data_IF_359808062634
#
_entry.id   IF_359808062634
#
_cell.length_a   1.000
_cell.length_b   1.000
_cell.length_c   1.000
_cell.angle_alpha   90.00
_cell.angle_beta   90.00
_cell.angle_gamma   90.00
#
_symmetry.space_group_name_H-M   'P 1'
#
loop_
_entity.id
_entity.type
_entity.pdbx_description
1 polymer ?
#
# COMPACT_ATOMS: atom_id res chain seq x y z
N UNK A 1 1.47 -3.69 24.96
CA UNK A 1 1.07 -3.96 23.06
C UNK A 1 0.46 -3.15 22.51
N UNK A 2 1.27 -2.65 20.73
CA UNK A 2 0.66 -0.90 20.40
C UNK A 2 -0.91 -1.89 19.78
N UNK A 3 -1.44 -0.54 19.58
CA UNK A 3 -2.86 -0.45 19.32
C UNK A 3 -2.38 -0.31 17.48
N UNK A 4 -3.01 -0.55 16.60
CA UNK A 4 -2.92 -0.28 15.02
C UNK A 4 -4.28 -0.02 14.68
N UNK A 5 -4.21 1.28 14.14
CA UNK A 5 -5.73 1.73 13.37
C UNK A 5 -4.80 2.71 11.83
N UNK A 6 -6.25 2.53 11.31
CA UNK A 6 -6.24 3.33 10.11
C UNK A 6 -7.30 4.38 10.07
N UNK A 7 -6.78 5.56 9.63
CA UNK A 7 -7.43 6.66 10.07
C UNK A 7 -7.84 7.17 8.27
N UNK A 8 -8.58 7.94 7.68
CA UNK A 8 -9.10 8.55 6.55
C UNK A 8 -7.68 9.67 6.85
N UNK A 9 -7.31 10.14 5.49
CA UNK A 9 -6.59 11.59 5.14
C UNK A 9 -7.62 12.57 5.19
N UNK A 10 -6.91 13.49 6.23
CA UNK A 10 -8.14 14.91 6.69
C UNK A 10 -7.12 16.19 6.61
N UNK A 11 -7.77 17.39 6.79
CA UNK A 11 -7.00 18.26 6.74
C UNK A 11 -6.31 18.42 8.26
N UNK A 12 -6.87 17.40 9.25
CA UNK A 12 -5.71 17.43 10.14
C UNK A 12 -4.62 17.09 10.38
N UNK A 13 -4.78 15.72 9.46
CA UNK A 13 -3.29 15.17 9.41
C UNK A 13 -2.55 14.92 8.20
N UNK A 14 -2.73 15.68 7.20
CA UNK A 14 -2.59 15.57 5.90
C UNK A 14 -0.93 15.95 5.99
N UNK A 15 -0.63 16.99 6.77
CA UNK A 15 0.87 17.45 6.86
C UNK A 15 1.43 16.14 7.86
N UNK A 16 0.80 15.06 9.29
CA UNK A 16 1.54 13.93 9.47
C UNK A 16 1.90 12.96 8.30
N UNK A 17 0.80 12.84 7.48
CA UNK A 17 0.78 11.80 6.22
C UNK A 17 1.92 11.64 5.31
N UNK A 18 2.19 13.32 4.97
CA UNK A 18 3.60 13.83 3.78
C UNK A 18 4.59 13.94 4.35
N UNK A 19 4.69 13.81 5.80
CA UNK A 19 6.03 13.79 6.50
C UNK A 19 6.44 11.99 7.06
N UNK A 20 5.80 11.46 6.67
CA UNK A 20 5.68 9.78 6.52
C UNK A 20 7.10 9.87 5.05
N UNK A 21 8.21 9.19 6.00
CA UNK A 21 9.55 9.03 5.14
C UNK A 21 9.81 7.66 5.23
N UNK A 22 10.42 6.76 3.96
CA UNK A 22 11.01 5.75 4.51
C UNK A 22 11.84 5.49 4.55
N UNK A 23 13.20 4.04 5.27
CA UNK A 23 14.60 4.06 5.08
C UNK A 23 14.98 4.86 3.72
N UNK A 24 16.17 5.74 3.76
CA UNK A 24 16.88 5.86 2.31
C UNK A 24 17.34 4.29 1.42
N UNK A 25 17.14 3.77 1.74
CA UNK A 25 17.61 2.22 0.53
C UNK A 25 16.44 2.64 0.27
N UNK A 26 15.10 2.31 0.48
CA UNK A 26 13.62 2.15 -0.07
C UNK A 26 13.08 3.29 -0.82
N UNK A 27 13.77 4.39 -0.77
CA UNK A 27 13.11 5.90 -1.49
C UNK A 27 13.18 4.99 -2.85
N UNK A 28 14.10 4.57 -3.71
CA UNK A 28 13.81 4.24 -5.36
C UNK A 28 12.41 3.15 -5.37
N UNK A 29 12.03 2.63 -4.54
CA UNK A 29 11.24 1.32 -4.44
C UNK A 29 9.77 2.05 -3.53
N UNK A 30 9.62 2.90 -3.57
CA UNK A 30 8.03 3.44 -3.47
C UNK A 30 8.24 4.78 -3.23
N UNK A 31 7.03 5.19 -4.23
CA UNK A 31 6.94 6.84 -4.02
C UNK A 31 6.36 7.62 -2.91
N UNK A 32 6.75 8.72 -2.88
CA UNK A 32 6.26 9.50 -1.47
C UNK A 32 5.07 9.38 -0.78
N UNK A 33 4.77 9.98 -0.32
CA UNK A 33 3.32 9.97 0.21
C UNK A 33 2.48 11.32 -0.19
N UNK A 34 3.48 12.34 -0.69
CA UNK A 34 2.53 13.64 -1.04
C UNK A 34 2.48 12.92 -2.70
N UNK A 35 2.88 12.23 -3.39
CA UNK A 35 2.76 11.82 -4.88
C UNK A 35 1.46 11.22 -5.13
N UNK A 36 1.48 10.65 -3.63
CA UNK A 36 0.45 9.03 -3.76
C UNK A 36 -0.77 9.94 -3.30
N UNK A 37 -1.02 11.42 -2.58
CA UNK A 37 -2.49 12.11 -2.53
C UNK A 37 -2.68 12.48 -3.51
N UNK A 38 -1.41 13.48 -4.58
CA UNK A 38 -1.85 13.98 -5.50
C UNK A 38 -2.24 13.16 -6.60
N UNK A 39 -2.14 11.65 -6.57
CA UNK A 39 -2.54 10.68 -7.67
C UNK A 39 -3.94 10.14 -7.30
N UNK A 40 -4.38 10.10 -5.77
CA UNK A 40 -5.95 9.92 -5.06
C UNK A 40 -6.77 11.26 -5.50
N UNK A 41 -5.96 12.41 -5.04
CA UNK A 41 -6.58 13.64 -5.62
C UNK A 41 -7.44 13.47 -7.15
N UNK A 42 -6.14 13.15 -8.36
CA UNK A 42 -7.21 12.34 -9.40
C UNK A 42 -7.71 11.70 -9.85
N UNK A 43 -7.75 10.95 -8.72
CA UNK A 43 -8.79 9.31 -9.15
C UNK A 43 -9.44 9.04 -7.69
N UNK A 44 -10.44 10.34 -7.01
CA UNK A 44 -10.57 9.67 -5.97
C UNK A 44 -11.86 8.52 -6.07
N UNK A 45 -12.13 8.06 -6.61
CA UNK A 45 -13.21 7.13 -7.19
C UNK A 45 -12.74 5.66 -6.59
N UNK A 46 -11.34 5.99 -7.08
CA UNK A 46 -10.43 4.22 -7.40
C UNK A 46 -9.45 4.66 -6.25
N UNK A 47 -8.74 5.58 -5.47
CA UNK A 47 -7.81 5.55 -4.63
C UNK A 47 -8.35 5.61 -2.89
N UNK A 48 -7.74 4.64 -2.12
CA UNK A 48 -8.41 4.55 -1.18
C UNK A 48 -7.11 4.39 0.06
N UNK A 49 -6.76 5.96 0.67
CA UNK A 49 -6.31 6.04 1.09
C UNK A 49 -6.07 6.11 2.40
N UNK A 50 -5.27 5.97 3.24
CA UNK A 50 -5.55 5.80 5.13
C UNK A 50 -4.16 6.21 5.66
N UNK A 51 -3.93 6.89 6.74
CA UNK A 51 -2.85 6.99 7.50
C UNK A 51 -2.56 5.98 8.51
N UNK A 52 -1.63 5.38 8.67
CA UNK A 52 -1.22 4.08 9.85
C UNK A 52 -0.94 4.69 11.16
N UNK A 53 -1.77 4.53 12.49
CA UNK A 53 -1.35 5.09 13.71
C UNK A 53 -0.86 3.97 14.55
N UNK A 54 -0.04 4.05 15.17
CA UNK A 54 0.27 2.90 16.08
C UNK A 54 0.65 3.70 17.09
N UNK A 55 -0.61 3.25 18.51
CA UNK A 55 -0.97 4.11 19.67
C UNK A 55 -1.45 5.45 19.23
N UNK A 56 -1.84 5.66 18.38
CA UNK A 56 -3.03 7.09 17.91
C UNK A 56 -1.44 7.72 17.58
N UNK A 57 -0.16 7.61 17.02
CA UNK A 57 1.00 8.15 16.77
C UNK A 57 1.21 7.80 15.03
N UNK A 58 1.70 8.82 14.15
CA UNK A 58 1.53 8.13 12.66
C UNK A 58 3.09 7.27 12.58
N UNK A 59 2.46 6.38 11.86
CA UNK A 59 3.34 5.14 11.88
C UNK A 59 3.57 5.12 9.99
N UNK A 60 2.89 5.19 9.51
CA UNK A 60 3.17 4.93 7.94
C UNK A 60 1.92 5.20 6.97
N UNK A 61 2.07 5.09 5.72
CA UNK A 61 0.76 5.32 4.90
C UNK A 61 0.17 4.27 4.20
N UNK A 62 -1.10 4.04 3.76
CA UNK A 62 -1.11 2.60 2.50
C UNK A 62 -2.25 3.01 2.22
N UNK A 63 -2.46 3.20 0.21
CA UNK A 63 -2.98 3.35 -0.76
C UNK A 63 -3.65 1.64 -1.52
N UNK A 64 -5.01 1.84 -0.92
CA UNK A 64 -5.40 0.79 -1.78
C UNK A 64 -5.98 1.11 -3.53
N UNK A 65 -6.04 0.67 -4.29
CA UNK A 65 -6.59 1.17 -5.56
C UNK A 65 -8.05 -0.33 -5.95
N UNK A 66 -9.41 0.52 -6.13
CA UNK A 66 -10.58 -0.11 -6.39
C UNK A 66 -10.67 0.17 -7.51
N UNK A 67 -10.62 -0.34 -8.56
CA UNK A 67 -11.26 0.19 -9.91
C UNK A 67 -11.81 -1.24 -11.12
N UNK A 68 -13.03 -1.57 -10.73
CA UNK A 68 -13.14 -2.73 -11.10
C UNK A 68 -13.71 -2.75 -12.53
N UNK A 69 -14.04 -1.73 -12.88
CA UNK A 69 -13.90 -1.96 -14.55
C UNK A 69 -12.50 -1.35 -15.24
N UNK A 70 -11.74 -1.12 -14.82
CA UNK A 70 -10.10 -0.75 -15.34
C UNK A 70 -10.05 -2.08 -16.13
N UNK A 71 -9.84 -1.98 -18.11
CA UNK A 71 -9.47 -2.86 -18.83
C UNK A 71 -8.07 -3.72 -18.43
N UNK A 72 -7.53 -3.05 -17.69
CA UNK A 72 -6.12 -3.72 -16.86
C UNK A 72 -6.48 -4.50 -16.40
N UNK A 73 -7.00 -5.99 -15.87
CA UNK A 73 -7.42 -6.62 -14.94
C UNK A 73 -6.27 -6.60 -13.33
N UNK A 74 -4.95 -6.53 -13.53
CA UNK A 74 -4.38 -6.68 -12.55
C UNK A 74 -4.29 -5.04 -11.81
N UNK A 75 -4.70 -4.05 -12.54
CA UNK A 75 -5.42 -2.67 -11.59
C UNK A 75 -6.34 -2.32 -11.17
N UNK A 76 -7.32 -4.19 -11.04
CA UNK A 76 -9.03 -3.38 -10.61
C UNK A 76 -9.16 -3.60 -9.61
N UNK A 77 -7.97 -4.52 -8.59
CA UNK A 77 -8.15 -4.03 -6.97
C UNK A 77 -6.61 -4.82 -6.08
N UNK A 78 -6.15 -4.10 -5.60
CA UNK A 78 -4.98 -4.14 -5.19
C UNK A 78 -4.60 -3.23 -4.03
N UNK A 79 -3.11 -3.00 -3.92
CA UNK A 79 -1.72 -2.07 -3.19
C UNK A 79 -2.01 -1.41 -3.91
N UNK A 80 -2.09 -0.12 -3.94
CA UNK A 80 -1.08 0.51 -4.57
C UNK A 80 0.30 1.52 -4.06
N UNK A 81 -0.07 1.79 -2.56
CA UNK A 81 1.53 2.30 -2.22
C UNK A 81 1.30 1.66 -0.85
N UNK A 82 2.50 1.47 -0.62
CA UNK A 82 2.93 1.03 0.98
C UNK A 82 3.73 1.85 1.87
N UNK A 83 4.17 2.66 2.48
CA UNK A 83 5.24 3.48 3.05
C UNK A 83 5.00 3.53 4.61
N UNK A 84 6.11 2.93 5.05
CA UNK A 84 6.35 2.40 6.73
C UNK A 84 7.15 3.32 7.24
N UNK A 85 7.22 3.92 7.78
CA UNK A 85 8.05 5.07 8.84
C UNK A 85 9.33 4.18 9.10
N UNK A 86 11.00 5.58 8.37
CA UNK A 86 11.89 4.95 8.99
C UNK A 86 11.91 5.05 10.90
N UNK A 87 12.83 3.93 11.10
CA UNK A 87 12.68 3.62 12.70
C UNK A 87 11.40 2.65 13.13
N UNK A 88 9.70 2.65 12.48
CA UNK A 88 9.04 1.87 12.81
C UNK A 88 8.79 0.74 12.03
N UNK A 89 9.87 0.50 11.79
CA UNK A 89 9.97 -0.84 10.20
C UNK A 89 9.94 -2.37 11.37
N UNK A 90 9.29 -3.24 10.76
CA UNK A 90 10.18 -4.61 11.37
C UNK A 90 8.76 -5.04 12.40
N UNK A 91 8.01 -4.38 12.79
CA UNK A 91 6.94 -4.13 14.13
C UNK A 91 5.38 -5.05 13.31
N UNK A 92 5.47 -4.76 11.99
CA UNK A 92 4.06 -5.78 11.42
C UNK A 92 3.50 -4.70 10.90
N UNK A 93 3.93 -3.11 10.90
CA UNK A 93 2.59 -2.51 10.60
C UNK A 93 2.53 -2.53 9.09
N UNK A 94 3.39 -2.92 7.85
CA UNK A 94 2.81 -3.04 7.19
C UNK A 94 1.97 -4.60 6.76
N UNK A 95 2.56 -5.35 7.28
CA UNK A 95 1.09 -6.40 7.36
C UNK A 95 -0.41 -6.17 8.03
N UNK A 96 -0.17 -5.31 9.07
CA UNK A 96 -1.43 -5.00 9.15
C UNK A 96 -2.24 -4.21 8.35
N UNK A 97 -1.54 -3.14 7.22
CA UNK A 97 -1.99 -1.65 6.92
C UNK A 97 -2.36 -3.17 5.08
N UNK A 98 -1.61 -4.08 4.77
CA UNK A 98 -1.79 -4.93 3.81
C UNK A 98 -3.09 -5.48 4.17
N UNK A 99 -3.24 -6.91 4.88
CA UNK A 99 -4.63 -6.73 5.59
C UNK A 99 -5.56 -6.40 5.67
N UNK A 100 -5.82 -4.93 5.65
CA UNK A 100 -6.83 -4.14 6.20
C UNK A 100 -7.01 -3.69 4.19
N UNK A 101 -6.54 -3.47 3.44
CA UNK A 101 -7.00 -3.25 2.06
C UNK A 101 -7.51 -4.63 1.74
N UNK A 102 -6.87 -5.87 2.02
CA UNK A 102 -7.06 -6.82 1.84
C UNK A 102 -8.61 -7.08 2.12
N UNK A 103 -9.09 -6.81 3.34
CA UNK A 103 -10.20 -7.03 4.23
C UNK A 103 -11.43 -5.67 3.31
N UNK A 104 -10.33 -3.93 3.48
CA UNK A 104 -11.44 -3.54 1.84
C UNK A 104 -12.11 -4.28 0.60
N UNK A 105 -11.38 -5.05 0.25
CA UNK A 105 -11.54 -5.86 -0.92
C UNK A 105 -11.99 -7.01 -1.05
N UNK A 106 -12.27 -7.33 0.29
CA UNK A 106 -13.12 -8.94 0.35
C UNK A 106 -14.57 -8.26 0.83
N UNK A 107 -14.72 -6.71 1.71
CA UNK A 107 -16.28 -6.42 1.65
C UNK A 107 -16.48 -6.04 0.67
N UNK A 108 -15.78 -5.21 -0.41
CA UNK A 108 -16.23 -4.67 -1.84
C UNK A 108 -16.89 -6.23 -2.72
N UNK A 109 -16.70 -7.22 -2.44
CA UNK A 109 -16.95 -8.68 -3.38
C UNK A 109 -15.97 -8.92 -4.33
N UNK A 110 -14.22 -8.39 -3.95
CA UNK A 110 -13.55 -8.88 -5.15
C UNK A 110 -12.78 -10.47 -4.76
N UNK A 111 -12.17 -11.16 -5.13
CA UNK A 111 -12.04 -12.62 -5.11
C UNK A 111 -10.53 -12.48 -5.19
N UNK A 112 -9.61 -11.43 -5.89
CA UNK A 112 -8.52 -11.50 -6.08
C UNK A 112 -7.50 -9.94 -5.74
N UNK A 113 -6.74 -10.03 -5.24
CA UNK A 113 -5.96 -8.26 -5.27
C UNK A 113 -4.49 -8.82 -5.72
N UNK A 114 -3.70 -7.61 -6.19
CA UNK A 114 -2.77 -7.86 -6.81
C UNK A 114 -1.94 -6.30 -5.64
N UNK A 115 -0.90 -6.36 -6.39
CA UNK A 115 0.62 -5.50 -6.05
C UNK A 115 1.54 -5.55 -6.71
N UNK A 116 2.13 -4.43 -6.89
CA UNK A 116 3.36 -4.34 -7.55
C UNK A 116 4.67 -3.82 -7.34
N UNK A 117 6.09 -4.41 -7.32
CA UNK A 117 7.26 -3.99 -6.73
C UNK A 117 8.10 -4.00 -8.13
N UNK A 118 9.34 -3.32 -7.46
CA UNK A 118 9.84 -2.81 -8.44
C UNK A 118 11.21 -3.96 -7.62
N UNK A 119 12.00 -5.10 -8.63
CA UNK A 119 12.67 -5.80 -8.34
C UNK A 119 14.10 -4.89 -7.74
N UNK A 120 14.85 -5.68 -7.09
CA UNK A 120 16.34 -5.13 -6.36
C UNK A 120 16.39 -5.70 -5.46
N UNK A 121 17.63 -5.37 -4.64
CA UNK A 121 18.55 -5.68 -4.15
C UNK A 121 17.20 -5.59 -2.48
N UNK A 122 16.72 -4.23 -2.26
CA UNK A 122 15.82 -3.75 -1.26
C UNK A 122 14.67 -3.67 -1.67
N UNK A 123 14.05 -4.51 -2.70
CA UNK A 123 12.80 -4.97 -3.00
C UNK A 123 12.11 -5.32 -1.75
N UNK A 124 10.62 -4.77 -1.99
CA UNK A 124 10.10 -5.46 -0.96
C UNK A 124 9.39 -6.87 -1.42
N UNK A 125 9.92 -7.58 -2.08
CA UNK A 125 8.90 -8.59 -2.78
C UNK A 125 9.43 -9.80 -1.86
N UNK A 126 10.16 -10.16 -1.19
CA UNK A 126 10.18 -10.90 -0.12
C UNK A 126 9.06 -10.67 0.96
N UNK A 127 8.57 -9.35 1.37
CA UNK A 127 7.60 -8.71 2.18
C UNK A 127 6.14 -9.47 1.97
N UNK A 128 6.05 -9.29 0.44
CA UNK A 128 4.61 -9.68 -0.10
C UNK A 128 4.73 -11.04 -0.43
N UNK A 129 5.99 -12.00 -1.33
CA UNK A 129 5.38 -13.48 -1.35
C UNK A 129 5.53 -14.19 0.47
N UNK A 130 5.79 -13.44 1.41
CA UNK A 130 5.66 -13.79 3.08
C UNK A 130 4.21 -13.86 3.74
N UNK A 131 3.17 -12.79 2.55
CA UNK A 131 1.92 -12.16 3.08
C UNK A 131 1.10 -13.57 2.20
N UNK A 132 1.83 -14.22 1.78
CA UNK A 132 0.60 -14.91 0.63
C UNK A 132 0.53 -14.42 -0.95
N UNK A 133 1.22 -13.24 -1.17
CA UNK A 133 1.14 -12.54 -2.59
C UNK A 133 2.23 -13.96 -3.68
N UNK A 134 1.98 -14.13 -5.07
CA UNK A 134 2.52 -14.77 -5.98
C UNK A 134 2.45 -13.88 -6.77
N UNK A 135 3.75 -14.42 -7.61
CA UNK A 135 4.15 -13.28 -8.97
C UNK A 135 3.43 -13.98 -9.34
N UNK A 136 2.60 -12.61 -10.82
CA UNK A 136 2.30 -14.03 -11.86
C UNK A 136 2.47 -14.15 -13.04
N UNK A 137 4.03 -13.28 -13.07
CA UNK A 137 5.47 -13.32 -14.40
C UNK A 137 4.95 -12.32 -15.24
N UNK A 138 4.02 -11.84 -14.87
CA UNK A 138 3.86 -10.59 -15.61
C UNK A 138 4.85 -9.23 -15.38
N UNK A 139 5.51 -8.24 -16.34
CA UNK A 139 5.57 -7.47 -15.59
C UNK A 139 5.03 -5.99 -16.51
N UNK A 140 5.02 -4.96 -15.66
CA UNK A 140 4.49 -3.83 -15.94
C UNK A 140 5.22 -2.13 -15.69
N UNK A 141 5.70 -1.51 -16.49
CA UNK A 141 6.52 -0.72 -16.42
C UNK A 141 8.23 -0.78 -15.43
N UNK A 142 8.11 -2.18 -16.02
CA UNK A 142 9.65 -2.87 -15.02
C UNK A 142 9.48 -3.48 -13.87
N UNK A 143 8.01 -3.07 -13.17
CA UNK A 143 7.15 -3.62 -12.07
C UNK A 143 7.04 -5.26 -11.96
N UNK A 144 7.23 -5.97 -11.08
CA UNK A 144 6.48 -7.49 -11.01
C UNK A 144 5.36 -7.53 -10.79
N UNK A 145 4.34 -7.88 -11.17
CA UNK A 145 2.68 -8.28 -10.78
C UNK A 145 2.92 -9.48 -9.63
N UNK A 146 2.58 -9.15 -8.90
CA UNK A 146 1.82 -10.30 -7.71
C UNK A 146 0.41 -10.34 -7.59
N UNK A 147 -0.49 -11.25 -7.11
CA UNK A 147 -1.49 -11.58 -6.80
C UNK A 147 -1.61 -12.28 -5.65
N UNK A 148 -3.13 -12.05 -4.93
CA UNK A 148 -3.25 -13.02 -3.71
C UNK A 148 -4.80 -13.31 -3.91
N UNK A 149 -5.32 -14.69 -3.61
CA UNK A 149 -6.67 -15.05 -3.56
C UNK A 149 -6.88 -14.26 -2.32
N UNK A 150 -8.41 -13.91 -2.37
CA UNK A 150 -9.29 -13.49 -1.33
C UNK A 150 -10.08 -14.40 -0.48
#
# INVERSE_FOLDING_TARGET
>A
MTALTLTKITRDNVGAACAIAVEPHQESYVAPVVRSLAEAYAQPEVAWPRLILADGEPAGFVMGAFDPDCPIDYFRCGLWRLNVAAGRQGKGYGRFAVEAVLDEARRRGHRRATTLWVPGEHSPEAFYLRLGFRDTGTVHDGQHVGEIDL
#
